data_IF_997512041697
#
_entry.id   IF_997512041697
#
_cell.length_a   1.000
_cell.length_b   1.000
_cell.length_c   1.000
_cell.angle_alpha   90.00
_cell.angle_beta   90.00
_cell.angle_gamma   90.00
#
_symmetry.space_group_name_H-M   'P 1'
#
loop_
_entity.id
_entity.type
_entity.pdbx_description
1 polymer ?
#
# COMPACT_ATOMS: atom_id res chain seq x y z
N UNK A 1 5.17 -16.51 9.89
CA UNK A 1 6.73 -16.16 10.33
C UNK A 1 7.04 -15.04 10.90
N UNK A 2 7.99 -14.73 12.17
CA UNK A 2 9.12 -13.99 12.88
C UNK A 2 7.95 -13.87 13.78
N UNK A 3 6.56 -13.12 13.91
CA UNK A 3 5.32 -12.59 15.10
C UNK A 3 4.01 -14.19 14.67
N UNK A 4 4.68 -14.95 14.28
CA UNK A 4 3.60 -16.54 14.14
C UNK A 4 2.97 -16.61 13.28
N UNK A 5 2.80 -15.87 12.26
CA UNK A 5 2.02 -16.02 11.21
C UNK A 5 1.47 -16.97 10.53
N UNK A 6 0.67 -18.05 9.81
CA UNK A 6 0.99 -18.70 8.69
C UNK A 6 0.49 -17.67 7.58
N UNK A 7 1.77 -17.35 6.49
CA UNK A 7 1.89 -16.76 4.98
C UNK A 7 1.91 -17.77 3.87
N UNK A 8 0.66 -17.29 3.20
CA UNK A 8 0.92 -17.59 1.79
C UNK A 8 1.32 -16.68 0.68
N UNK A 9 2.46 -16.39 -0.44
CA UNK A 9 3.11 -15.34 -0.88
C UNK A 9 2.21 -15.35 -2.18
N UNK A 10 1.49 -14.67 -2.42
CA UNK A 10 1.11 -14.68 -4.09
C UNK A 10 1.94 -13.38 -4.93
N UNK A 11 2.90 -14.29 -5.95
CA UNK A 11 3.73 -13.54 -6.62
C UNK A 11 4.25 -14.40 -7.72
N UNK A 12 4.53 -13.49 -9.05
CA UNK A 12 4.66 -13.87 -10.29
C UNK A 12 5.48 -15.06 -10.40
N UNK A 13 6.68 -14.83 -9.71
CA UNK A 13 7.69 -16.26 -9.66
C UNK A 13 7.53 -16.65 -8.48
N UNK A 14 7.36 -17.42 -8.02
CA UNK A 14 7.93 -18.08 -6.31
C UNK A 14 9.71 -18.69 -6.49
N UNK A 15 10.29 -19.00 -7.51
CA UNK A 15 11.46 -19.32 -7.33
C UNK A 15 12.19 -18.14 -6.49
N UNK A 16 11.61 -16.84 -6.59
CA UNK A 16 12.25 -15.72 -5.93
C UNK A 16 12.32 -15.92 -4.53
N UNK A 17 11.02 -16.55 -4.16
CA UNK A 17 11.14 -16.53 -2.51
C UNK A 17 12.02 -17.45 -1.96
N UNK A 18 12.35 -17.22 -0.57
CA UNK A 18 13.70 -17.85 -0.16
C UNK A 18 13.25 -18.58 1.50
N UNK A 19 12.35 -17.93 1.11
CA UNK A 19 11.21 -18.42 2.91
C UNK A 19 10.99 -19.50 2.61
N UNK A 20 11.18 -20.18 3.62
CA UNK A 20 9.84 -21.07 4.01
C UNK A 20 8.08 -21.04 3.82
N UNK A 21 7.64 -20.47 2.93
CA UNK A 21 6.38 -20.26 2.99
C UNK A 21 5.45 -20.75 1.99
N UNK A 22 3.86 -20.84 2.14
CA UNK A 22 3.40 -21.40 1.08
C UNK A 22 3.38 -20.53 -0.43
N UNK A 23 4.22 -20.60 -1.57
CA UNK A 23 4.18 -19.52 -2.60
C UNK A 23 3.16 -20.04 -3.64
N UNK A 24 2.19 -19.50 -3.84
CA UNK A 24 1.28 -18.97 -5.21
C UNK A 24 1.47 -18.23 -6.34
N UNK A 25 1.75 -19.14 -7.30
CA UNK A 25 1.69 -18.04 -8.67
C UNK A 25 0.23 -17.22 -9.38
N UNK A 26 1.06 -16.21 -9.21
CA UNK A 26 -0.55 -15.12 -9.90
C UNK A 26 0.08 -13.84 -10.83
N UNK A 27 -0.17 -13.41 -11.75
CA UNK A 27 0.26 -12.17 -12.37
C UNK A 27 -1.25 -11.56 -11.77
N UNK A 28 -0.62 -10.27 -11.08
CA UNK A 28 -1.63 -9.17 -10.55
C UNK A 28 -1.49 -8.15 -11.73
N UNK A 29 -0.60 -8.47 -12.53
CA UNK A 29 -1.10 -7.29 -14.08
C UNK A 29 -2.25 -7.59 -14.49
N UNK A 30 -2.62 -9.45 -14.93
CA UNK A 30 -3.60 -9.84 -15.37
C UNK A 30 -4.21 -11.09 -14.46
N UNK A 31 -5.12 -10.01 -13.34
CA UNK A 31 -5.43 -10.94 -12.27
C UNK A 31 -6.36 -12.19 -12.57
N UNK A 32 -6.42 -13.18 -12.24
CA UNK A 32 -7.54 -14.41 -12.31
C UNK A 32 -7.94 -14.15 -10.61
N UNK A 33 -9.43 -14.04 -10.85
CA UNK A 33 -10.06 -13.73 -9.70
C UNK A 33 -10.81 -14.96 -8.65
N UNK A 34 -10.98 -15.64 -9.76
CA UNK A 34 -11.01 -17.31 -9.14
C UNK A 34 -9.64 -18.25 -8.49
N UNK A 35 -8.62 -17.73 -9.64
CA UNK A 35 -7.39 -18.37 -8.61
C UNK A 35 -6.85 -17.61 -7.28
N UNK A 36 -7.22 -16.22 -7.31
CA UNK A 36 -7.01 -15.50 -5.87
C UNK A 36 -7.73 -15.88 -4.70
N UNK A 37 -9.06 -16.51 -5.24
CA UNK A 37 -9.85 -16.80 -4.06
C UNK A 37 -9.47 -17.81 -3.31
N UNK A 38 -9.15 -18.62 -4.57
CA UNK A 38 -8.62 -19.97 -3.93
C UNK A 38 -7.22 -19.47 -3.20
N UNK A 39 -6.39 -18.86 -3.46
CA UNK A 39 -5.07 -18.58 -3.02
C UNK A 39 -5.34 -17.94 -1.34
N UNK A 40 -6.52 -17.12 -1.27
CA UNK A 40 -6.84 -15.95 -0.03
C UNK A 40 -8.13 -16.61 0.97
N UNK A 41 -8.74 -18.06 0.53
CA UNK A 41 -9.95 -18.49 0.89
C UNK A 41 -10.15 -18.58 2.44
N UNK A 42 -9.22 -19.01 3.17
CA UNK A 42 -8.29 -18.65 4.77
C UNK A 42 -8.19 -17.15 4.65
N UNK A 43 -7.14 -16.46 4.50
CA UNK A 43 -6.49 -15.18 5.24
C UNK A 43 -7.28 -14.79 5.99
N UNK A 44 -7.03 -14.45 7.34
CA UNK A 44 -7.58 -13.54 7.91
C UNK A 44 -6.93 -12.13 7.24
N UNK A 45 -6.06 -11.83 6.52
CA UNK A 45 -5.26 -10.53 6.31
C UNK A 45 -4.90 -10.70 4.74
N UNK A 46 -4.91 -9.89 4.19
CA UNK A 46 -4.24 -9.25 2.89
C UNK A 46 -3.16 -8.24 3.04
N UNK A 47 -2.17 -8.26 2.86
CA UNK A 47 -1.31 -7.41 2.85
C UNK A 47 -0.73 -7.55 1.38
N UNK A 48 -0.99 -6.17 0.97
CA UNK A 48 -0.50 -5.94 -0.85
C UNK A 48 0.48 -4.90 -0.83
N UNK A 49 2.03 -5.06 -1.29
CA UNK A 49 2.88 -4.17 -1.76
C UNK A 49 2.40 -3.87 -3.13
N UNK A 50 1.63 -4.01 -3.77
CA UNK A 50 1.69 -3.57 -4.96
C UNK A 50 1.82 -2.44 -5.50
N UNK A 51 2.70 -1.96 -6.41
CA UNK A 51 2.91 -0.90 -7.10
C UNK A 51 3.23 -1.15 -8.54
N UNK A 52 3.44 -0.29 -9.22
CA UNK A 52 4.35 0.06 -10.75
C UNK A 52 5.68 0.17 -10.31
N UNK A 53 6.60 -0.45 -11.00
CA UNK A 53 7.84 -0.37 -11.13
C UNK A 53 8.43 0.72 -12.32
N UNK A 54 7.39 0.51 -13.30
CA UNK A 54 7.99 1.32 -14.24
C UNK A 54 6.72 1.99 -14.52
N UNK A 55 6.48 2.95 -15.62
CA UNK A 55 5.56 3.72 -16.10
C UNK A 55 4.65 2.49 -17.31
N UNK A 56 5.20 1.93 -17.65
CA UNK A 56 4.69 0.34 -18.15
C UNK A 56 3.93 -0.66 -17.52
N UNK A 57 4.21 -0.72 -16.44
CA UNK A 57 3.61 -1.32 -15.49
C UNK A 57 2.15 -0.35 -14.37
N UNK A 58 1.86 1.13 -15.27
CA UNK A 58 0.79 1.84 -14.76
C UNK A 58 -0.18 1.09 -14.97
N UNK A 59 -1.94 0.84 -14.03
CA UNK A 59 -2.66 0.58 -13.65
C UNK A 59 -2.58 -1.06 -13.09
N UNK A 60 -1.14 -1.36 -12.92
CA UNK A 60 -1.38 -2.68 -12.03
C UNK A 60 -1.47 -2.87 -10.35
N UNK A 61 -1.66 -1.27 -9.91
CA UNK A 61 -1.71 -1.32 -8.18
C UNK A 61 -3.46 -1.32 -8.30
N UNK A 62 -3.88 -0.58 -9.01
CA UNK A 62 -5.83 -0.25 -9.38
C UNK A 62 -6.30 -2.01 -9.79
N UNK A 63 -6.31 -2.27 -10.62
CA UNK A 63 -5.89 -4.17 -11.17
C UNK A 63 -5.68 -4.97 -10.50
N UNK A 64 -4.95 -4.68 -9.82
CA UNK A 64 -4.38 -6.02 -8.79
C UNK A 64 -5.49 -5.86 -7.39
N UNK A 65 -5.48 -4.90 -7.13
CA UNK A 65 -6.00 -4.58 -5.93
C UNK A 65 -7.71 -4.31 -5.56
N UNK A 66 -7.98 -4.36 -6.90
CA UNK A 66 -9.87 -4.58 -7.22
C UNK A 66 -10.23 -5.97 -7.23
N UNK A 67 -8.94 -6.94 -7.89
CA UNK A 67 -9.26 -8.40 -7.29
C UNK A 67 -8.88 -8.60 -6.47
N UNK A 68 -7.98 -8.42 -6.09
CA UNK A 68 -7.60 -8.78 -3.76
C UNK A 68 -8.84 -8.31 -3.51
N UNK A 69 -9.44 -7.90 -3.87
CA UNK A 69 -10.95 -6.68 -2.63
C UNK A 69 -11.76 -7.71 -3.66
N UNK A 70 -12.10 -8.70 -4.83
CA UNK A 70 -13.18 -9.11 -4.72
C UNK A 70 -12.91 -10.80 -4.95
N UNK A 71 -11.45 -10.71 -4.53
CA UNK A 71 -11.44 -12.37 -4.05
C UNK A 71 -11.36 -12.71 -2.41
N UNK A 72 -11.14 -11.54 -2.06
CA UNK A 72 -11.23 -11.34 -0.38
C UNK A 72 -12.32 -12.01 0.35
N UNK A 73 -11.98 -12.96 1.40
CA UNK A 73 -13.16 -13.37 2.07
C UNK A 73 -13.67 -11.85 3.22
N UNK A 74 -14.67 -12.10 3.30
CA UNK A 74 -15.85 -10.94 4.07
C UNK A 74 -15.33 -10.01 4.82
N UNK A 75 -14.67 -10.94 5.92
CA UNK A 75 -14.43 -10.55 7.27
C UNK A 75 -12.97 -10.31 7.44
N UNK A 76 -11.94 -10.26 6.13
CA UNK A 76 -10.27 -10.18 6.13
C UNK A 76 -10.53 -8.79 5.78
N UNK A 77 -8.98 -8.34 6.87
CA UNK A 77 -8.23 -7.34 6.96
C UNK A 77 -7.48 -6.96 5.37
N UNK A 78 -7.42 -6.22 5.15
CA UNK A 78 -6.90 -5.20 3.98
C UNK A 78 -5.80 -4.08 4.34
N UNK A 79 -4.80 -4.33 4.12
CA UNK A 79 -3.85 -3.51 3.99
C UNK A 79 -2.92 -3.38 2.62
N UNK A 80 -2.80 -2.07 2.45
CA UNK A 80 -1.91 -1.86 1.12
C UNK A 80 -0.91 -0.50 1.25
N UNK A 81 0.04 -0.17 0.37
CA UNK A 81 0.97 0.59 0.26
C UNK A 81 0.40 1.55 -0.81
N UNK A 82 0.73 2.46 -0.69
CA UNK A 82 0.22 3.69 -1.24
C UNK A 82 1.49 4.61 -1.06
N UNK A 83 1.19 6.12 -1.36
CA UNK A 83 3.22 6.73 -1.16
C UNK A 83 2.25 7.95 -0.27
N UNK A 84 3.17 8.88 0.18
CA UNK A 84 3.19 10.14 1.11
C UNK A 84 2.27 11.31 0.41
N UNK A 85 2.10 11.59 -1.13
CA UNK A 85 1.72 12.25 -1.79
C UNK A 85 0.12 12.18 -2.13
N UNK A 86 -0.28 10.90 -1.72
CA UNK A 86 -1.70 10.76 -2.15
C UNK A 86 -2.62 11.75 -1.47
N UNK A 87 -2.20 11.93 -0.78
CA UNK A 87 -3.42 12.96 0.17
C UNK A 87 -3.98 14.26 -0.83
N UNK A 88 -3.00 15.11 -1.58
CA UNK A 88 -3.12 15.69 -2.36
C UNK A 88 -3.15 15.17 -3.85
N UNK A 89 -3.54 14.45 -3.98
CA UNK A 89 -3.77 13.80 -5.67
C UNK A 89 -5.08 13.80 -5.94
N UNK A 90 -5.17 14.18 -7.11
CA UNK A 90 -7.12 14.30 -7.78
C UNK A 90 -6.84 12.81 -8.09
N UNK A 91 -8.28 12.21 -7.71
CA UNK A 91 -8.75 11.05 -8.39
C UNK A 91 -10.56 11.36 -8.42
N UNK A 92 -11.17 10.20 -9.39
CA UNK A 92 -12.47 10.21 -9.58
C UNK A 92 -13.04 10.48 -8.40
N UNK A 93 -13.02 10.04 -7.32
CA UNK A 93 -13.94 10.03 -6.13
C UNK A 93 -13.45 11.49 -5.02
N UNK A 94 -12.05 11.86 -5.44
CA UNK A 94 -11.54 12.98 -4.48
C UNK A 94 -11.10 13.92 -5.68
N UNK A 95 -12.08 14.31 -6.39
CA UNK A 95 -11.61 15.85 -7.42
C UNK A 95 -11.26 16.91 -6.98
N UNK A 96 -11.55 17.29 -5.68
CA UNK A 96 -11.12 18.46 -5.07
C UNK A 96 -10.30 18.16 -3.98
N UNK A 97 -9.14 17.36 -4.12
CA UNK A 97 -8.31 16.86 -3.20
C UNK A 97 -7.96 18.39 -2.30
N UNK A 98 -6.73 18.41 -0.87
CA UNK A 98 -6.49 19.45 -0.23
C UNK A 98 -4.97 19.95 -1.16
N UNK A 99 -4.80 21.40 -0.98
CA UNK A 99 -3.69 21.82 -1.41
C UNK A 99 -2.71 21.01 -1.03
N UNK A 100 -2.72 20.89 -0.08
CA UNK A 100 -1.08 20.63 1.35
C UNK A 100 -1.89 19.59 1.94
N UNK A 101 -1.21 18.33 2.70
CA UNK A 101 -1.21 17.75 3.62
C UNK A 101 -0.17 18.31 4.97
N UNK A 102 -1.65 18.28 6.18
CA UNK A 102 -1.35 19.07 7.08
C UNK A 102 0.27 18.19 8.00
N UNK A 103 0.90 17.51 7.52
CA UNK A 103 1.91 16.83 7.70
C UNK A 103 3.18 16.86 7.10
N UNK A 104 2.66 17.93 5.59
CA UNK A 104 3.76 18.46 4.64
C UNK A 104 4.62 19.52 5.48
N UNK A 105 6.46 18.91 5.24
CA UNK A 105 7.14 19.75 5.73
C UNK A 105 7.41 20.74 4.38
N UNK A 106 7.96 22.09 4.95
CA UNK A 106 8.32 22.95 3.61
C UNK A 106 8.54 22.81 2.44
N UNK A 107 9.88 21.76 1.99
CA UNK A 107 10.27 21.10 1.07
C UNK A 107 9.16 20.27 0.26
N UNK A 108 8.34 19.84 0.63
CA UNK A 108 6.84 18.56 0.16
C UNK A 108 5.60 20.22 -0.66
N UNK A 109 6.12 20.71 0.48
CA UNK A 109 4.73 22.19 0.31
C UNK A 109 5.27 23.08 -0.78
N UNK A 110 6.66 23.21 -1.32
CA UNK A 110 6.56 24.13 -2.00
C UNK A 110 7.36 23.94 -3.49
N UNK A 111 8.25 22.59 -3.51
CA UNK A 111 9.68 22.42 -4.57
C UNK A 111 9.12 20.63 -4.73
N UNK A 112 9.02 19.86 -3.96
CA UNK A 112 8.85 18.46 -4.04
C UNK A 112 7.72 17.88 -5.01
N UNK A 113 6.34 18.45 -4.82
CA UNK A 113 4.97 17.92 -5.35
C UNK A 113 5.05 18.18 -6.93
N UNK A 114 5.12 19.41 -7.08
CA UNK A 114 4.91 19.64 -8.45
C UNK A 114 6.48 18.20 -9.55
N UNK A 115 7.36 18.31 -8.73
CA UNK A 115 8.25 17.63 -10.24
C UNK A 115 8.23 16.41 -9.91
N UNK A 116 7.75 15.84 -9.03
CA UNK A 116 6.95 14.19 -8.60
C UNK A 116 6.16 13.87 -9.31
N UNK A 117 4.80 15.02 -9.37
CA UNK A 117 3.46 15.06 -10.20
C UNK A 117 4.07 15.02 -11.31
N UNK A 118 5.01 15.35 -12.22
CA UNK A 118 4.92 15.54 -13.50
C UNK A 118 6.26 14.33 -14.31
N UNK A 119 7.07 13.81 -13.14
CA UNK A 119 7.33 12.27 -13.83
C UNK A 119 7.08 11.34 -13.09
N UNK A 120 6.33 11.06 -12.27
CA UNK A 120 5.31 10.23 -11.95
C UNK A 120 3.57 9.69 -12.04
N UNK A 121 3.41 10.92 -12.85
CA UNK A 121 1.61 11.48 -12.94
C UNK A 121 1.35 10.16 -13.34
N UNK A 122 1.10 8.72 -13.85
CA UNK A 122 0.60 7.97 -14.56
C UNK A 122 0.55 6.98 -13.37
N UNK A 123 1.91 6.87 -12.56
CA UNK A 123 2.12 6.29 -10.94
C UNK A 123 0.91 6.44 -10.05
N UNK A 124 0.85 8.00 -9.62
CA UNK A 124 0.32 8.46 -8.63
C UNK A 124 -1.50 8.22 -9.20
N UNK A 125 -1.74 8.65 -10.23
CA UNK A 125 -3.04 8.31 -11.20
C UNK A 125 -3.39 6.90 -10.59
N UNK A 126 -2.61 5.82 -11.27
CA UNK A 126 -2.59 4.35 -10.74
C UNK A 126 -3.33 4.55 -8.97
N UNK A 127 -2.16 4.79 -8.33
CA UNK A 127 -2.27 4.83 -6.39
C UNK A 127 -3.77 5.37 -6.49
N UNK A 128 -3.97 6.77 -7.20
CA UNK A 128 -5.01 7.58 -6.46
C UNK A 128 -6.44 6.74 -6.61
N UNK A 129 -6.32 5.80 -7.85
CA UNK A 129 -7.60 4.85 -8.49
C UNK A 129 -7.76 4.02 -7.62
N UNK A 130 -6.58 2.90 -7.33
CA UNK A 130 -5.88 2.19 -6.24
C UNK A 130 -7.23 2.62 -4.96
N UNK A 131 -6.92 3.87 -4.48
CA UNK A 131 -7.07 4.25 -3.22
C UNK A 131 -8.74 4.33 -3.22
N UNK A 132 -8.95 4.90 -3.81
CA UNK A 132 -10.29 4.95 -4.02
C UNK A 132 -11.52 3.66 -3.79
N UNK A 133 -10.60 2.86 -4.88
CA UNK A 133 -11.46 1.08 -4.98
C UNK A 133 -10.87 0.77 -3.29
N UNK A 134 -10.13 1.30 -2.82
CA UNK A 134 -9.62 -0.18 -1.71
C UNK A 134 -10.90 0.81 -0.44
N UNK A 135 -10.90 2.46 -0.54
CA UNK A 135 -11.83 3.41 0.21
C UNK A 135 -13.51 2.92 -0.20
N UNK A 136 -13.87 2.83 -0.99
CA UNK A 136 -15.29 2.58 -1.32
C UNK A 136 -15.45 0.34 -0.81
N UNK A 137 -14.62 -0.14 -0.82
CA UNK A 137 -14.95 -1.81 -0.33
C UNK A 137 -15.28 -2.01 0.87
N UNK A 138 -15.65 -2.76 1.57
CA UNK A 138 -16.37 -3.21 2.45
C UNK A 138 -15.34 -3.93 3.54
N UNK A 139 -14.32 -4.26 3.23
CA UNK A 139 -13.52 -4.92 3.80
C UNK A 139 -12.85 -3.69 4.95
N UNK A 140 -12.52 -4.38 6.48
CA UNK A 140 -11.39 -3.59 6.98
C UNK A 140 -10.40 -3.22 6.45
N UNK A 141 -10.11 -1.80 5.99
CA UNK A 141 -8.48 -1.56 5.06
C UNK A 141 -7.83 -0.36 6.10
N UNK A 142 -7.08 -0.48 5.52
CA UNK A 142 -6.07 0.34 5.71
C UNK A 142 -4.75 0.98 4.59
N UNK A 143 -4.67 1.97 4.55
CA UNK A 143 -3.66 2.57 3.49
C UNK A 143 -2.40 2.77 3.69
N UNK A 144 -0.95 2.33 4.40
CA UNK A 144 0.12 2.90 4.31
C UNK A 144 0.71 3.66 3.39
N UNK A 145 0.82 4.79 3.48
CA UNK A 145 1.58 5.80 2.95
C UNK A 145 3.04 6.46 3.44
N UNK A 146 3.65 5.69 2.61
CA UNK A 146 5.63 5.83 2.96
C UNK A 146 5.74 6.87 1.86
N UNK A 147 7.12 8.26 2.67
CA UNK A 147 7.53 8.76 1.91
C UNK A 147 8.37 8.20 0.89
N UNK A 148 9.77 8.49 0.74
CA UNK A 148 11.00 8.00 -0.15
C UNK A 148 11.36 6.21 0.57
N UNK A 149 11.12 5.46 -0.46
CA UNK A 149 11.53 4.05 0.26
C UNK A 149 12.92 3.64 0.59
N UNK A 150 13.76 2.77 1.00
CA UNK A 150 14.94 2.31 1.34
C UNK A 150 15.32 1.37 1.78
N UNK A 151 16.19 0.82 1.10
CA UNK A 151 16.75 -1.03 1.26
C UNK A 151 17.64 -1.06 3.09
N UNK A 152 17.33 0.10 3.61
CA UNK A 152 17.68 -0.17 5.12
C UNK A 152 17.48 -1.44 5.53
N UNK A 153 18.33 -2.14 6.68
CA UNK A 153 17.55 -2.90 7.41
C UNK A 153 16.17 -2.52 8.63
N UNK A 154 15.81 -3.82 9.02
CA UNK A 154 14.21 -3.40 10.06
C UNK A 154 15.01 -3.18 11.15
N UNK A 155 14.63 -1.72 11.56
CA UNK A 155 14.65 -0.62 12.65
C UNK A 155 13.72 -0.77 13.71
N UNK A 156 12.29 -1.27 13.65
CA UNK A 156 11.00 -0.83 14.35
C UNK A 156 10.98 0.60 14.57
N UNK A 157 12.11 1.73 14.37
CA UNK A 157 11.73 2.83 15.18
C UNK A 157 11.19 3.76 14.21
N UNK A 158 10.35 3.68 14.36
CA UNK A 158 9.50 4.96 13.21
C UNK A 158 8.47 5.65 13.62
N UNK A 159 7.97 6.73 13.41
CA UNK A 159 6.86 7.93 14.05
C UNK A 159 5.82 7.37 12.38
N UNK A 160 4.74 7.52 13.24
CA UNK A 160 2.90 6.83 12.42
C UNK A 160 2.11 8.32 12.83
N UNK A 161 1.16 8.56 11.28
CA UNK A 161 -0.07 9.39 11.52
C UNK A 161 -0.73 8.54 11.13
N UNK A 162 -2.50 9.02 11.68
CA UNK A 162 -3.38 8.98 10.83
C UNK A 162 -3.82 10.40 10.21
N UNK A 163 -4.43 9.66 8.88
CA UNK A 163 -4.75 10.68 7.86
C UNK A 163 -4.06 12.01 7.70
N UNK A 164 -3.14 11.71 7.63
CA UNK A 164 -1.86 12.56 7.17
C UNK A 164 -0.27 11.98 7.71
N UNK A 165 0.40 12.49 7.05
CA UNK A 165 1.93 12.26 6.80
C UNK A 165 2.48 13.02 7.79
N UNK A 166 3.56 11.90 8.25
CA UNK A 166 4.52 12.09 9.14
C UNK A 166 5.43 13.45 8.87
N UNK A 167 4.96 14.59 9.96
CA UNK A 167 5.77 15.77 9.88
C UNK A 167 7.26 15.75 10.10
N UNK A 168 8.17 16.29 9.37
CA UNK A 168 9.69 15.96 8.92
C UNK A 168 10.22 14.96 8.32
N UNK A 169 8.76 13.42 8.10
CA UNK A 169 10.16 12.36 7.72
C UNK A 169 9.94 12.25 6.15
N UNK A 170 10.93 12.31 5.98
CA UNK A 170 11.48 12.13 4.44
C UNK A 170 11.49 10.52 3.88
N UNK A 171 11.83 9.62 4.80
CA UNK A 171 12.02 8.43 4.22
C UNK A 171 11.82 7.30 5.51
N UNK A 172 11.77 5.80 4.97
CA UNK A 172 11.27 4.80 5.69
C UNK A 172 11.82 3.86 4.84
N UNK A 173 12.80 2.96 5.93
CA UNK A 173 12.78 1.08 4.74
C UNK A 173 11.92 0.56 4.45
N UNK A 174 11.71 -0.55 3.61
CA UNK A 174 10.89 -1.62 3.05
C UNK A 174 10.69 -2.06 4.25
N UNK A 175 11.19 -2.77 5.03
CA UNK A 175 11.63 -3.21 6.32
C UNK A 175 10.31 -3.07 7.18
N UNK A 176 10.71 -1.58 7.73
CA UNK A 176 10.27 -1.30 8.51
C UNK A 176 8.59 -0.73 7.94
N UNK A 177 8.54 -0.34 6.65
CA UNK A 177 6.96 -0.05 6.27
C UNK A 177 6.52 -1.67 6.17
N UNK A 178 7.15 -2.57 5.88
CA UNK A 178 6.35 -4.02 6.22
C UNK A 178 6.17 -4.09 7.62
N UNK A 179 6.88 -3.91 8.42
CA UNK A 179 6.68 -4.24 9.82
C UNK A 179 5.32 -3.43 10.49
N UNK A 180 5.42 -2.03 10.06
CA UNK A 180 4.39 -1.34 10.33
C UNK A 180 3.06 -2.02 9.76
N UNK A 181 2.93 -2.47 8.74
CA UNK A 181 1.61 -2.60 7.77
C UNK A 181 1.42 -4.34 8.73
N UNK A 182 2.33 -4.90 8.87
CA UNK A 182 1.81 -6.48 10.33
C UNK A 182 1.13 -5.80 11.68
N UNK A 183 1.86 -4.57 12.25
CA UNK A 183 1.10 -4.05 13.02
C UNK A 183 -0.26 -3.78 12.67
N UNK A 184 -0.47 -3.37 11.71
CA UNK A 184 -1.72 -2.89 11.23
C UNK A 184 -2.99 -3.89 11.28
N UNK A 185 -2.40 -5.08 10.82
CA UNK A 185 -3.21 -6.41 11.00
C UNK A 185 -3.97 -6.10 12.02
N UNK A 186 -3.54 -6.11 13.60
CA UNK A 186 -4.53 -6.18 14.59
C UNK A 186 -4.40 -4.87 15.13
N UNK A 187 -4.02 -4.11 14.89
CA UNK A 187 -4.93 -2.57 15.13
C UNK A 187 -6.01 -2.07 14.83
N UNK A 188 -7.38 -2.13 15.42
CA UNK A 188 -8.13 -1.69 15.24
C UNK A 188 -8.15 0.01 14.67
N UNK A 189 -7.46 0.70 15.51
CA UNK A 189 -7.28 2.53 15.33
C UNK A 189 -7.08 2.38 14.00
N UNK A 190 -6.36 1.81 13.30
CA UNK A 190 -5.83 2.03 11.92
C UNK A 190 -6.91 1.41 11.04
N UNK A 191 -8.21 0.83 10.81
CA UNK A 191 -9.18 0.33 10.59
C UNK A 191 -9.51 1.39 9.73
N UNK A 192 -10.15 1.93 8.52
CA UNK A 192 -10.60 2.93 7.80
C UNK A 192 -9.84 3.99 7.67
N UNK A 193 -8.66 4.21 7.86
CA UNK A 193 -7.57 4.97 8.33
C UNK A 193 -6.34 4.61 7.19
N UNK A 194 -5.42 6.08 6.52
CA UNK A 194 -4.50 6.21 5.88
C UNK A 194 -3.33 6.23 6.74
N UNK A 195 -2.23 5.93 7.01
CA UNK A 195 -1.09 5.86 7.90
C UNK A 195 0.19 6.48 7.10
N UNK A 196 0.37 7.84 7.54
CA UNK A 196 1.45 8.07 7.19
C UNK A 196 2.92 7.35 8.06
N UNK A 197 4.08 7.13 7.30
CA UNK A 197 5.03 6.17 7.78
C UNK A 197 5.83 6.68 7.85
N UNK A 198 7.17 6.97 8.81
CA UNK A 198 8.20 7.83 7.89
C UNK A 198 9.07 7.56 9.53
N UNK A 199 10.91 7.55 9.15
CA UNK A 199 11.49 7.79 10.49
C UNK A 199 11.24 9.52 10.93
#
# INVERSE_FOLDING_TARGET
>A
MAAGHDVTAVVRNPDKITEAVRAVPADLARPDVFALAEALKDADAILSGLGPRTNAEAGVATRGTQALIEAAPEDSRLVVVSAAPMGTVRSPARPHPPRHDPGDGFFMRHLGARFAKTMFRTHYEDLATMEDAVMACPLEWTISRPPRLTDKPLTGRYRTAIDRNVRGGTSISRADVAHQMLHCVTDPITIRHTIGVAY
#
